data_IF_434992060429
#
_entry.id   IF_434992060429
#
_cell.length_a   1.000
_cell.length_b   1.000
_cell.length_c   1.000
_cell.angle_alpha   90.00
_cell.angle_beta   90.00
_cell.angle_gamma   90.00
#
_symmetry.space_group_name_H-M   'P 1'
#
loop_
_entity.id
_entity.type
_entity.pdbx_description
1 polymer ?
#
# COMPACT_ATOMS: atom_id res chain seq x y z
N UNK A 1 15.13 -30.84 -9.91
CA UNK A 1 14.39 -29.84 -11.08
C UNK A 1 13.71 -29.09 -9.82
N UNK A 2 14.20 -27.83 -8.87
CA UNK A 2 13.16 -27.83 -7.84
C UNK A 2 12.57 -26.78 -9.20
N UNK A 3 11.60 -26.30 -8.46
CA UNK A 3 10.67 -25.76 -9.92
C UNK A 3 10.64 -24.06 -9.19
N UNK A 4 11.29 -23.32 -10.28
CA UNK A 4 11.20 -21.85 -9.06
C UNK A 4 10.11 -21.10 -9.73
N UNK A 5 8.59 -21.58 -9.33
CA UNK A 5 7.58 -21.11 -9.51
C UNK A 5 6.88 -20.70 -8.37
N UNK A 6 6.92 -19.01 -8.06
CA UNK A 6 6.58 -18.63 -6.63
C UNK A 6 5.10 -18.88 -6.44
N UNK A 7 5.03 -19.55 -5.13
CA UNK A 7 3.87 -20.34 -4.67
C UNK A 7 2.71 -18.78 -4.08
N UNK A 8 1.61 -19.37 -4.36
CA UNK A 8 0.69 -18.00 -4.03
C UNK A 8 0.30 -18.11 -2.72
N UNK A 9 0.28 -17.07 -1.57
CA UNK A 9 0.26 -17.15 0.00
C UNK A 9 -1.25 -16.84 0.13
N UNK A 10 -1.76 -16.71 1.16
CA UNK A 10 -2.94 -16.57 1.69
C UNK A 10 -3.15 -15.23 2.20
N UNK A 11 -1.97 -14.10 2.76
CA UNK A 11 -1.55 -12.85 3.06
C UNK A 11 -0.07 -12.79 3.13
N UNK A 12 0.47 -11.61 3.02
CA UNK A 12 1.57 -11.00 3.88
C UNK A 12 1.70 -10.27 4.49
N UNK A 13 2.23 -9.99 5.83
CA UNK A 13 2.49 -9.09 6.80
C UNK A 13 3.48 -7.85 6.02
N UNK A 14 2.29 -6.79 5.83
CA UNK A 14 2.87 -5.80 5.92
C UNK A 14 4.21 -4.79 6.40
N UNK A 15 4.94 -4.96 5.76
CA UNK A 15 6.48 -3.99 5.90
C UNK A 15 6.64 -2.59 7.21
N UNK A 16 4.94 -1.94 6.90
CA UNK A 16 5.42 -0.64 7.53
C UNK A 16 4.24 -0.43 8.53
N UNK A 17 3.42 -2.00 9.05
CA UNK A 17 2.59 -1.81 9.96
C UNK A 17 2.56 -3.04 10.86
N UNK A 18 3.20 -4.55 10.20
CA UNK A 18 3.52 -5.56 11.06
C UNK A 18 1.96 -6.22 10.81
N UNK A 19 0.80 -5.75 10.35
CA UNK A 19 -0.71 -5.98 9.69
C UNK A 19 -0.85 -6.95 8.81
N UNK A 20 -1.81 -7.63 8.32
CA UNK A 20 -2.01 -9.16 7.29
C UNK A 20 -2.63 -8.43 6.32
N UNK A 21 -2.03 -8.34 4.89
CA UNK A 21 -2.94 -7.72 4.03
C UNK A 21 -2.99 -8.99 3.03
N UNK A 22 -4.20 -9.21 2.93
CA UNK A 22 -5.14 -10.86 2.28
C UNK A 22 -5.74 -10.36 0.73
N UNK A 23 -5.91 -11.37 0.24
CA UNK A 23 -6.46 -10.87 -1.13
C UNK A 23 -7.92 -10.82 -1.21
N UNK A 24 -8.20 -9.73 -2.01
CA UNK A 24 -9.50 -8.65 -1.92
C UNK A 24 -9.62 -7.62 -1.02
N UNK A 25 -8.08 -6.97 -0.28
CA UNK A 25 -7.92 -5.90 0.51
C UNK A 25 -7.74 -4.56 -0.47
N UNK A 26 -7.75 -3.42 -0.53
CA UNK A 26 -6.86 -2.55 -1.06
C UNK A 26 -6.08 -2.15 -0.48
N UNK A 27 -4.60 -2.02 -0.95
CA UNK A 27 -3.43 -1.28 -0.76
C UNK A 27 -2.97 0.26 -1.16
N UNK A 28 -2.33 0.85 -0.48
CA UNK A 28 -2.43 2.42 -0.94
C UNK A 28 -0.56 1.88 -1.30
N UNK A 29 -0.45 2.64 -2.62
CA UNK A 29 1.39 3.21 -3.23
C UNK A 29 1.66 3.73 -2.08
N UNK A 30 3.18 3.01 -1.67
CA UNK A 30 3.84 4.69 -0.89
C UNK A 30 5.24 5.37 -1.97
N UNK A 31 5.69 4.01 -2.77
CA UNK A 31 6.98 4.66 -3.41
C UNK A 31 6.34 4.42 -4.78
N UNK A 32 7.15 5.44 -5.65
CA UNK A 32 6.57 4.97 -7.08
C UNK A 32 7.60 3.51 -7.67
N UNK A 33 7.12 3.13 -8.98
CA UNK A 33 7.48 1.82 -9.25
C UNK A 33 7.50 1.78 -10.88
N UNK A 34 8.52 1.93 -11.48
CA UNK A 34 8.56 1.98 -13.04
C UNK A 34 8.72 0.07 -13.61
N UNK A 35 7.77 -0.35 -14.37
CA UNK A 35 7.72 -1.45 -14.29
C UNK A 35 8.72 -1.75 -15.64
N UNK A 36 9.59 -3.10 -15.40
CA UNK A 36 10.06 -3.63 -16.23
C UNK A 36 9.93 -4.56 -17.16
N UNK A 37 8.37 -5.22 -17.14
CA UNK A 37 7.55 -6.01 -17.99
C UNK A 37 6.40 -5.54 -18.20
N UNK A 38 5.59 -6.03 -19.10
CA UNK A 38 4.30 -4.99 -19.43
C UNK A 38 3.24 -6.14 -18.70
N UNK A 39 3.71 -6.95 -17.83
CA UNK A 39 2.28 -7.50 -16.87
C UNK A 39 2.52 -6.46 -15.39
N UNK A 40 3.42 -5.98 -15.37
CA UNK A 40 3.54 -5.09 -14.25
C UNK A 40 2.72 -3.54 -14.08
N UNK A 41 2.65 -3.32 -12.77
CA UNK A 41 2.14 -1.61 -12.63
C UNK A 41 3.44 -0.61 -12.97
N UNK A 42 2.87 0.68 -13.59
CA UNK A 42 3.55 1.29 -13.30
C UNK A 42 2.73 2.44 -12.12
N UNK A 43 3.37 2.66 -10.88
CA UNK A 43 2.77 3.01 -9.51
C UNK A 43 3.20 4.53 -9.10
N UNK A 44 2.44 5.05 -9.07
CA UNK A 44 2.69 6.61 -8.23
C UNK A 44 1.87 6.57 -6.82
N UNK A 45 2.50 7.55 -5.92
CA UNK A 45 2.29 7.54 -4.39
C UNK A 45 1.17 8.02 -4.82
N UNK A 46 0.03 6.96 -3.38
CA UNK A 46 -1.34 7.64 -3.62
C UNK A 46 -2.27 7.15 -4.31
N UNK A 47 -1.98 6.22 -5.82
CA UNK A 47 -2.73 5.10 -5.57
C UNK A 47 -2.99 4.34 -5.40
N UNK A 48 -4.12 3.68 -5.43
CA UNK A 48 -4.65 2.65 -4.84
C UNK A 48 -5.02 1.40 -5.43
N UNK A 49 -4.82 0.20 -5.10
CA UNK A 49 -4.71 -1.14 -5.80
C UNK A 49 -5.43 -2.39 -5.09
N UNK A 50 -6.40 -2.96 -5.07
CA UNK A 50 -7.39 -4.05 -4.98
C UNK A 50 -6.32 -5.08 -5.23
N UNK A 51 -6.39 -5.82 -3.67
CA UNK A 51 -5.08 -7.38 -4.21
C UNK A 51 -5.91 -8.06 -4.89
N UNK A 52 -5.54 -8.99 -5.90
CA UNK A 52 -6.10 -10.05 -6.34
C UNK A 52 -4.97 -11.70 -5.47
N UNK A 53 -3.97 -11.46 -5.76
CA UNK A 53 -2.89 -12.64 -5.17
C UNK A 53 -1.79 -12.12 -4.62
N UNK A 54 -1.10 -12.35 -3.93
CA UNK A 54 0.25 -12.54 -3.33
C UNK A 54 1.14 -13.81 -3.42
N UNK A 55 2.35 -13.57 -3.79
CA UNK A 55 3.11 -14.49 -3.94
C UNK A 55 4.46 -14.42 -3.04
N UNK A 56 5.36 -15.57 -2.92
CA UNK A 56 6.16 -15.61 -1.56
C UNK A 56 7.29 -15.12 -1.82
N UNK A 57 7.51 -14.74 -3.26
CA UNK A 57 8.68 -13.78 -3.87
C UNK A 57 8.94 -12.42 -3.56
N UNK A 58 7.69 -11.94 -2.97
CA UNK A 58 7.86 -10.48 -2.70
C UNK A 58 7.15 -9.48 -3.34
N UNK A 59 5.92 -10.58 -4.54
CA UNK A 59 5.23 -10.02 -5.37
C UNK A 59 3.46 -10.13 -5.40
N UNK A 60 2.74 -9.30 -5.82
CA UNK A 60 1.51 -9.38 -5.95
C UNK A 60 0.88 -8.78 -7.13
N UNK A 61 -0.43 -9.41 -7.09
CA UNK A 61 -1.07 -8.77 -8.32
C UNK A 61 -2.66 -8.38 -8.20
N UNK A 62 -2.78 -7.58 -8.56
CA UNK A 62 -4.00 -6.46 -8.44
C UNK A 62 -4.48 -5.61 -9.51
N UNK A 63 -5.66 -5.03 -9.37
CA UNK A 63 -6.15 -3.88 -10.04
C UNK A 63 -6.04 -2.45 -9.56
N UNK A 64 -6.29 -1.66 -10.45
CA UNK A 64 -6.02 -0.06 -9.81
C UNK A 64 -7.38 0.14 -9.21
N UNK A 65 -7.68 1.21 -8.49
CA UNK A 65 -9.49 1.29 -8.06
C UNK A 65 -9.51 2.77 -8.69
N UNK A 66 -10.10 3.37 -8.34
CA UNK A 66 -10.78 5.26 -9.30
C UNK A 66 -10.08 5.45 -7.66
N UNK A 67 -10.11 4.99 -6.38
CA UNK A 67 -10.32 5.89 -5.19
C UNK A 67 -8.52 5.90 -4.82
N UNK A 68 -8.18 7.00 -4.44
CA UNK A 68 -6.78 7.49 -3.87
C UNK A 68 -6.65 7.21 -2.36
N UNK A 69 -5.56 7.53 -2.05
CA UNK A 69 -5.14 7.07 -0.36
C UNK A 69 -5.54 8.32 0.31
N UNK A 70 -5.74 9.71 -0.69
CA UNK A 70 -6.23 10.67 0.15
C UNK A 70 -7.36 10.95 0.43
N UNK A 71 -7.99 10.17 -0.42
CA UNK A 71 -9.67 10.56 -0.61
C UNK A 71 -10.37 9.24 0.83
N UNK A 72 -9.76 7.94 0.27
CA UNK A 72 -9.84 6.95 1.48
C UNK A 72 -9.18 7.51 3.08
N UNK A 73 -8.25 8.18 3.11
CA UNK A 73 -8.08 9.25 4.28
C UNK A 73 -8.85 9.70 5.24
N UNK A 74 -10.21 10.88 4.05
CA UNK A 74 -10.63 11.60 4.37
C UNK A 74 -11.65 11.28 4.64
N UNK A 75 -12.55 10.04 3.40
CA UNK A 75 -13.36 9.40 3.94
C UNK A 75 -13.73 8.83 5.26
N UNK A 76 -12.89 8.35 5.90
CA UNK A 76 -12.87 7.27 7.24
C UNK A 76 -12.58 8.10 8.41
N UNK A 77 -11.69 9.76 8.06
CA UNK A 77 -12.11 10.86 9.32
C UNK A 77 -13.55 10.66 9.57
N UNK A 78 -14.13 11.51 8.15
CA UNK A 78 -15.71 11.64 7.97
C UNK A 78 -16.56 10.76 8.98
N UNK A 79 -16.31 9.56 8.53
CA UNK A 79 -16.94 7.97 9.19
C UNK A 79 -16.52 7.56 10.32
N UNK A 80 -15.75 8.04 11.45
CA UNK A 80 -15.28 8.28 12.65
C UNK A 80 -16.03 9.49 13.31
N UNK A 81 -15.95 10.48 12.69
CA UNK A 81 -15.97 11.73 13.66
C UNK A 81 -18.26 11.86 13.74
N UNK A 82 -18.84 11.52 12.75
CA UNK A 82 -19.81 11.53 12.10
C UNK A 82 -21.22 10.42 13.11
N UNK A 83 -20.37 9.79 14.12
CA UNK A 83 -21.53 9.08 14.93
C UNK A 83 -22.11 7.90 14.44
N UNK A 84 -23.15 8.18 13.18
CA UNK A 84 -23.69 6.82 12.40
C UNK A 84 -23.47 6.59 10.45
N UNK A 85 -24.25 5.87 11.18
CA UNK A 85 -23.98 4.39 9.36
C UNK A 85 -24.17 5.56 8.04
N UNK A 86 -23.41 4.62 7.27
CA UNK A 86 -23.09 4.14 5.84
C UNK A 86 -23.92 5.57 4.53
N UNK A 87 -23.65 6.62 5.02
CA UNK A 87 -24.00 7.29 3.63
C UNK A 87 -23.15 7.28 2.71
N UNK A 88 -23.53 6.80 1.82
CA UNK A 88 -23.31 6.89 0.27
C UNK A 88 -21.97 6.94 -0.29
N UNK A 89 -20.72 5.47 0.31
CA UNK A 89 -19.44 5.48 -0.67
C UNK A 89 -19.75 5.21 -1.69
N UNK A 90 -18.95 6.47 -2.23
CA UNK A 90 -18.85 6.21 -4.14
C UNK A 90 -18.25 4.62 -3.92
N UNK A 91 -19.07 3.96 -5.36
CA UNK A 91 -18.57 2.64 -5.39
C UNK A 91 -17.09 2.71 -6.27
N UNK A 92 -16.03 2.15 -5.17
CA UNK A 92 -14.89 1.89 -5.62
C UNK A 92 -15.16 0.99 -6.71
N UNK A 93 -14.56 1.63 -7.89
CA UNK A 93 -14.26 0.64 -9.56
C UNK A 93 -13.15 0.23 -9.18
N UNK A 94 -13.39 -1.04 -9.73
CA UNK A 94 -11.83 -1.48 -9.99
C UNK A 94 -11.23 -0.64 -11.75
N UNK A 95 -10.60 -0.32 -12.10
CA UNK A 95 -9.68 0.37 -13.12
C UNK A 95 -8.75 -0.37 -13.91
N UNK A 96 -9.07 -0.76 -15.06
CA UNK A 96 -7.95 -1.69 -16.32
C UNK A 96 -7.85 -2.90 -15.60
N UNK A 97 -6.53 -3.60 -16.06
CA UNK A 97 -6.37 -4.63 -15.88
C UNK A 97 -5.67 -5.41 -15.11
N UNK A 98 -5.29 -6.52 -14.91
CA UNK A 98 -5.02 -7.24 -13.08
C UNK A 98 -3.10 -7.27 -13.47
N UNK A 99 -2.34 -6.50 -13.00
CA UNK A 99 -1.28 -6.36 -13.32
C UNK A 99 0.02 -6.65 -11.87
N UNK A 100 1.19 -7.21 -12.14
CA UNK A 100 1.96 -7.50 -11.09
C UNK A 100 2.18 -6.58 -10.51
N UNK A 101 2.80 -6.38 -8.87
CA UNK A 101 3.77 -5.07 -8.40
C UNK A 101 4.12 -5.62 -6.89
N UNK A 102 5.27 -4.98 -6.50
CA UNK A 102 6.06 -4.78 -5.35
C UNK A 102 5.60 -4.64 -4.29
N UNK A 103 5.44 -5.82 -3.15
CA UNK A 103 4.58 -5.72 -2.03
C UNK A 103 5.67 -4.37 -0.73
N UNK A 104 6.84 -4.56 -1.65
CA UNK A 104 7.62 -3.74 -0.49
C UNK A 104 6.92 -1.80 -1.12
N UNK A 105 6.44 -1.66 -2.15
CA UNK A 105 6.09 -0.07 -2.56
C UNK A 105 4.97 0.10 -1.82
N UNK A 106 4.08 -0.81 -1.23
CA UNK A 106 2.26 -0.57 -0.79
C UNK A 106 2.07 -0.94 0.97
N UNK A 107 1.34 0.03 1.31
CA UNK A 107 1.23 -0.56 2.73
C UNK A 107 -0.71 -0.74 2.54
N UNK A 108 -1.35 -1.01 3.78
CA UNK A 108 -2.41 -0.90 4.12
C UNK A 108 -2.84 0.22 4.25
N UNK A 109 -3.93 1.12 3.32
CA UNK A 109 -4.13 2.50 3.32
C UNK A 109 -4.53 3.18 4.79
N UNK A 110 -4.53 2.44 5.59
CA UNK A 110 -4.65 2.87 7.20
C UNK A 110 -3.43 3.43 7.64
N UNK A 111 -2.37 3.13 6.97
CA UNK A 111 -1.09 3.14 7.59
C UNK A 111 -0.24 4.60 6.56
N UNK A 112 -0.60 4.31 5.61
CA UNK A 112 -0.32 5.20 4.62
C UNK A 112 0.15 6.49 4.88
N UNK A 113 -0.80 7.55 5.51
CA UNK A 113 -0.57 8.87 5.62
C UNK A 113 0.48 8.77 7.25
N UNK A 114 0.04 7.87 7.47
CA UNK A 114 1.19 7.94 8.97
C UNK A 114 2.80 7.63 8.66
N UNK A 115 3.18 6.71 7.39
CA UNK A 115 4.23 6.13 6.93
C UNK A 115 4.54 7.65 5.89
N UNK A 116 3.90 8.21 5.23
CA UNK A 116 4.16 9.28 4.52
C UNK A 116 4.44 10.53 5.18
N UNK A 117 4.10 10.81 6.19
CA UNK A 117 4.44 11.95 7.57
C UNK A 117 5.32 11.44 7.81
N UNK A 118 6.00 10.22 8.96
CA UNK A 118 6.90 10.13 9.18
C UNK A 118 7.90 9.71 9.00
N UNK A 119 8.21 9.81 7.42
CA UNK A 119 9.50 9.20 6.73
C UNK A 119 10.26 10.95 7.00
N UNK A 120 9.61 12.08 6.57
CA UNK A 120 9.84 13.16 7.24
C UNK A 120 10.59 13.52 8.37
N UNK A 121 10.68 12.42 9.68
CA UNK A 121 11.39 12.51 10.74
C UNK A 121 12.46 11.37 11.23
N UNK A 122 12.62 10.60 10.34
CA UNK A 122 13.77 9.84 9.92
C UNK A 122 15.12 10.39 9.74
N UNK A 123 15.32 11.99 9.71
CA UNK A 123 16.52 12.48 9.51
C UNK A 123 17.37 13.42 10.06
N UNK A 124 17.22 13.38 11.73
CA UNK A 124 17.47 13.98 12.82
C UNK A 124 17.89 13.23 14.15
N UNK A 125 18.30 12.31 13.77
CA UNK A 125 18.96 11.60 14.71
C UNK A 125 20.20 11.05 15.20
N UNK A 126 21.04 11.36 14.19
CA UNK A 126 22.44 11.66 14.07
C UNK A 126 23.14 12.73 13.97
N UNK A 127 23.33 13.50 15.35
CA UNK A 127 24.02 14.25 15.48
C UNK A 127 24.67 14.07 16.61
N UNK A 128 26.01 13.43 16.66
CA UNK A 128 27.11 13.20 17.87
C UNK A 128 27.02 14.22 18.70
N UNK A 129 27.11 14.35 20.14
CA UNK A 129 26.83 15.35 21.09
C UNK A 129 28.53 16.04 20.79
N UNK A 130 28.80 17.39 20.72
CA UNK A 130 29.65 17.64 20.71
C UNK A 130 30.37 17.92 22.31
N UNK A 131 31.09 16.98 22.32
CA UNK A 131 31.81 17.15 24.04
C UNK A 131 32.61 18.64 23.81
N UNK A 132 32.34 19.63 24.56
CA UNK A 132 33.10 20.73 24.64
C UNK A 132 34.15 20.87 25.43
N UNK A 133 35.69 20.92 25.67
CA UNK A 133 36.87 20.74 26.89
C UNK A 133 36.25 21.30 28.17
#
# INVERSE_FOLDING_TARGET
>A
MGSGQSEQLPFFKDYYSQDEVRPGDSVAVLWAYQPRAGDEFELERGEMIKVMGIWDDGWATGMKITQTADEWDANRKIQRDSGMSNGSQRPVDTVGEVKAFPLVCVCLPQHWRKTIDGDSSAGDSDRPPTRSP
#
